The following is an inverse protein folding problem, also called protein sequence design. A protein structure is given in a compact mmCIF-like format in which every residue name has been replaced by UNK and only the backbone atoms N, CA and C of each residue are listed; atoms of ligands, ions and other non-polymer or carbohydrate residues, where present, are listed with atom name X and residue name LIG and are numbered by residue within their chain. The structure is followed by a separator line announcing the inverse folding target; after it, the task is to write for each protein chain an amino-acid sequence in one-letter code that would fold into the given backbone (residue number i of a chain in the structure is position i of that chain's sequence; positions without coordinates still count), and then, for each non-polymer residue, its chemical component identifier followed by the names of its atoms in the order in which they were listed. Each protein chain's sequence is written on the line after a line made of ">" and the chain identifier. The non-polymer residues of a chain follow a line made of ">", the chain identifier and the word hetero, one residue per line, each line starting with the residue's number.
data_IF_965116434771
#
_entry.id   IF_965116434771
#
_cell.length_a   1.000
_cell.length_b   1.000
_cell.length_c   1.000
_cell.angle_alpha   90.00
_cell.angle_beta   90.00
_cell.angle_gamma   90.00
#
_symmetry.space_group_name_H-M   'P 1'
#
loop_
_entity.id
_entity.type
_entity.pdbx_description
1 polymer ?
#
# COMPACT_ATOMS: atom_id res chain seq x y z
N UNK A 1 -5.50 10.21 35.63
CA UNK A 1 -5.72 9.90 34.19
C UNK A 1 -6.29 8.79 34.02
N UNK A 2 -7.86 8.90 33.52
CA UNK A 2 -8.19 7.10 33.17
C UNK A 2 -7.74 6.11 32.28
N UNK A 3 -7.64 5.51 33.23
CA UNK A 3 -7.27 3.78 32.37
C UNK A 3 -8.61 3.43 31.83
N UNK A 4 -9.01 4.30 30.58
CA UNK A 4 -10.54 3.30 30.41
C UNK A 4 -9.74 1.68 30.15
N UNK A 5 -10.78 0.92 31.11
CA UNK A 5 -10.23 -0.19 30.41
C UNK A 5 -10.27 -0.92 29.26
N UNK A 6 -9.32 -1.97 28.50
CA UNK A 6 -8.97 -2.51 27.43
C UNK A 6 -10.00 -3.45 27.27
N UNK A 7 -10.65 -3.74 28.51
CA UNK A 7 -12.09 -4.68 28.13
C UNK A 7 -12.60 -4.22 28.08
N UNK A 8 -13.72 -2.80 28.04
CA UNK A 8 -14.66 -1.97 27.72
C UNK A 8 -14.54 -1.75 26.58
N UNK A 9 -13.29 -1.31 25.57
CA UNK A 9 -13.22 -1.08 24.13
C UNK A 9 -13.23 -2.86 23.59
N UNK A 10 -12.51 -4.03 23.99
CA UNK A 10 -12.71 -5.09 23.51
C UNK A 10 -14.11 -6.12 23.73
N UNK A 11 -14.84 -5.41 25.00
CA UNK A 11 -15.94 -6.44 25.06
C UNK A 11 -17.58 -5.90 24.12
N UNK A 12 -17.45 -4.86 23.72
CA UNK A 12 -18.06 -4.96 22.23
C UNK A 12 -18.57 -6.04 21.32
N UNK A 13 -19.20 -7.18 21.67
CA UNK A 13 -19.48 -8.34 21.09
C UNK A 13 -19.30 -8.35 19.09
N UNK A 14 -17.86 -9.05 18.87
CA UNK A 14 -18.03 -8.61 17.50
C UNK A 14 -18.62 -9.60 16.85
N UNK A 15 -19.81 -8.65 16.33
CA UNK A 15 -21.40 -9.55 15.31
C UNK A 15 -20.96 -9.04 13.98
N UNK A 16 -20.65 -9.95 13.04
CA UNK A 16 -20.39 -9.77 12.01
C UNK A 16 -21.33 -10.47 11.16
N UNK A 17 -22.24 -10.87 11.47
CA UNK A 17 -23.51 -11.71 10.60
C UNK A 17 -24.44 -10.58 10.30
N UNK A 18 -24.47 -9.16 10.19
CA UNK A 18 -24.05 -7.49 9.51
C UNK A 18 -23.59 -7.14 8.21
N UNK A 19 -22.07 -7.51 8.64
CA UNK A 19 -21.03 -7.33 7.39
C UNK A 19 -21.48 -8.16 6.42
N UNK A 20 -22.29 -7.65 5.16
CA UNK A 20 -22.52 -8.79 3.74
C UNK A 20 -21.69 -7.73 2.64
N UNK A 21 -21.08 -8.20 2.35
CA UNK A 21 -20.21 -7.95 0.80
C UNK A 21 -18.92 -7.35 0.91
N UNK A 22 -18.00 -8.01 2.10
CA UNK A 22 -16.68 -7.41 2.18
C UNK A 22 -15.92 -7.71 0.69
N UNK A 23 -15.57 -6.71 0.53
CA UNK A 23 -14.24 -7.35 -0.82
C UNK A 23 -13.60 -7.46 -0.42
N UNK A 24 -12.97 -9.14 -1.41
CA UNK A 24 -12.15 -10.43 -1.10
C UNK A 24 -11.29 -10.38 -2.14
N UNK A 25 -11.04 -9.16 -2.77
CA UNK A 25 -10.26 -8.87 -3.90
C UNK A 25 -9.78 -7.47 -4.40
N UNK A 26 -8.31 -7.43 -5.00
CA UNK A 26 -8.21 -6.24 -5.74
C UNK A 26 -8.42 -6.15 -7.16
N UNK A 27 -8.61 -5.28 -7.83
CA UNK A 27 -8.65 -4.90 -8.60
C UNK A 27 -7.03 -5.86 -9.24
N UNK A 28 -6.95 -5.81 -10.48
CA UNK A 28 -5.72 -6.37 -11.16
C UNK A 28 -4.20 -4.70 -11.74
N UNK A 29 -4.31 -3.92 -10.78
CA UNK A 29 -4.32 -2.52 -10.69
C UNK A 29 -3.21 -2.22 -9.52
N UNK A 30 -2.28 -1.56 -9.78
CA UNK A 30 -1.48 -0.41 -8.62
C UNK A 30 -1.25 0.59 -9.17
N UNK A 31 -1.07 2.01 -7.97
CA UNK A 31 -0.20 2.85 -8.79
C UNK A 31 1.07 2.84 -7.86
N UNK A 32 2.13 2.57 -8.74
CA UNK A 32 3.40 2.78 -7.73
C UNK A 32 4.19 4.60 -7.90
N UNK A 33 4.35 4.76 -6.84
CA UNK A 33 4.56 6.31 -6.45
C UNK A 33 6.27 6.56 -5.93
N UNK A 34 6.61 6.88 -6.61
CA UNK A 34 8.09 7.27 -5.78
C UNK A 34 7.87 8.03 -4.06
N UNK A 35 8.82 7.77 -3.18
CA UNK A 35 8.31 7.97 -2.00
C UNK A 35 9.13 9.35 -2.19
N UNK A 36 9.83 9.96 -2.95
CA UNK A 36 10.25 11.46 -3.04
C UNK A 36 9.26 12.01 -3.70
N UNK A 37 8.47 12.00 -4.41
CA UNK A 37 7.53 12.15 -5.31
C UNK A 37 6.14 13.13 -4.26
N UNK A 38 6.23 12.20 -2.95
CA UNK A 38 5.00 12.46 -2.09
C UNK A 38 5.28 13.59 -1.31
N UNK A 39 4.47 15.01 -1.33
CA UNK A 39 4.51 15.90 -0.13
C UNK A 39 3.88 15.30 1.10
N UNK A 40 4.75 14.87 1.76
CA UNK A 40 4.26 14.36 2.78
C UNK A 40 4.26 15.53 4.29
N UNK A 41 4.67 16.79 3.88
CA UNK A 41 4.27 17.95 4.54
C UNK A 41 2.90 18.52 4.54
N UNK A 42 2.37 18.95 2.69
CA UNK A 42 0.90 18.87 2.44
C UNK A 42 -0.13 17.84 2.83
N UNK A 43 0.17 16.89 2.80
CA UNK A 43 -0.25 15.58 2.84
C UNK A 43 -0.79 15.34 4.46
N UNK A 44 -2.12 14.66 4.78
CA UNK A 44 -2.74 14.77 5.92
C UNK A 44 -2.68 13.49 6.41
N UNK A 45 -2.60 12.85 7.39
CA UNK A 45 -3.54 11.54 7.97
C UNK A 45 -4.50 11.70 9.02
N UNK A 46 -4.66 10.74 9.19
CA UNK A 46 -6.08 10.71 9.71
C UNK A 46 -5.76 10.97 11.43
N UNK A 47 -6.75 10.84 12.00
CA UNK A 47 -6.23 10.79 13.82
C UNK A 47 -6.31 9.17 14.21
N UNK A 48 -4.98 8.73 13.97
CA UNK A 48 -5.02 7.11 14.38
C UNK A 48 -5.05 6.98 15.75
N UNK A 49 -4.67 7.76 16.75
CA UNK A 49 -4.59 8.01 17.94
C UNK A 49 -5.92 8.13 19.08
N UNK A 50 -6.61 8.88 17.90
CA UNK A 50 -8.35 9.25 18.25
C UNK A 50 -9.46 7.82 18.77
N UNK A 51 -10.33 8.13 19.17
CA UNK A 51 -10.84 6.76 19.89
C UNK A 51 -11.90 6.15 18.71
N UNK A 52 -11.70 6.91 17.20
CA UNK A 52 -12.11 6.04 16.52
C UNK A 52 -11.38 4.86 15.78
N UNK A 53 -10.15 5.40 15.73
CA UNK A 53 -8.96 4.67 15.19
C UNK A 53 -8.90 4.85 13.33
N UNK A 54 -8.56 6.68 13.05
CA UNK A 54 -8.76 7.15 11.63
C UNK A 54 -7.12 6.78 11.03
N UNK A 55 -7.41 5.45 10.25
CA UNK A 55 -6.17 5.36 9.54
C UNK A 55 -6.50 5.69 7.96
N UNK A 56 -6.81 6.90 7.74
CA UNK A 56 -6.53 7.21 6.79
C UNK A 56 -5.42 8.61 5.86
N UNK A 57 -5.68 8.60 4.62
CA UNK A 57 -4.59 9.65 4.41
C UNK A 57 -4.93 10.19 3.24
N UNK A 58 -4.81 11.33 3.12
CA UNK A 58 -4.98 12.79 1.92
C UNK A 58 -3.78 13.11 1.26
N UNK A 59 -3.56 11.92 0.58
CA UNK A 59 -1.93 12.11 0.14
C UNK A 59 -2.30 12.95 -1.34
N UNK A 60 -0.75 13.98 -1.03
CA UNK A 60 -0.37 15.16 -1.93
C UNK A 60 0.92 14.78 -3.00
N UNK A 61 0.91 14.55 -4.03
CA UNK A 61 2.01 14.42 -4.76
C UNK A 61 2.36 16.07 -5.31
N UNK A 62 3.89 16.01 -5.30
CA UNK A 62 4.55 17.49 -5.34
C UNK A 62 3.96 17.74 -7.24
N UNK A 63 4.09 18.74 -7.28
CA UNK A 63 3.22 19.08 -8.17
C UNK A 63 4.09 19.06 -10.01
N UNK A 64 3.87 18.61 -10.98
CA UNK A 64 3.71 18.12 -11.90
C UNK A 64 4.46 16.28 -11.72
N UNK A 65 4.03 15.87 -10.57
CA UNK A 65 4.46 14.34 -10.53
C UNK A 65 3.50 13.28 -10.44
N UNK A 66 3.63 12.24 -10.96
CA UNK A 66 2.61 11.53 -10.70
C UNK A 66 2.79 9.99 -10.67
N UNK A 67 1.96 8.82 -9.95
CA UNK A 67 2.38 7.52 -9.99
C UNK A 67 2.65 6.99 -11.51
N UNK A 68 3.32 5.49 -11.33
CA UNK A 68 3.52 4.52 -12.79
C UNK A 68 2.40 3.61 -12.24
N UNK A 69 0.92 3.71 -13.31
CA UNK A 69 0.54 2.47 -13.06
C UNK A 69 0.59 1.06 -13.78
N UNK A 70 0.70 0.16 -12.87
CA UNK A 70 0.97 -1.09 -12.94
C UNK A 70 -0.44 -2.12 -13.82
N UNK A 71 -0.40 -3.16 -14.37
CA UNK A 71 -1.85 -3.29 -14.74
C UNK A 71 -1.22 -4.54 -15.35
N UNK A 72 -1.98 -5.88 -14.34
CA UNK A 72 -2.13 -7.54 -14.68
C UNK A 72 -3.77 -7.55 -15.67
N UNK A 73 -3.61 -8.83 -15.56
CA UNK A 73 -4.80 -9.42 -16.39
C UNK A 73 -5.68 -9.80 -15.30
N UNK A 74 -7.01 -8.85 -15.74
CA UNK A 74 -8.17 -8.81 -14.53
C UNK A 74 -8.64 -10.27 -13.75
N UNK A 75 -9.04 -11.40 -14.06
CA UNK A 75 -8.86 -12.55 -13.94
C UNK A 75 -7.37 -12.71 -12.80
N UNK A 76 -6.44 -12.13 -12.72
CA UNK A 76 -5.21 -12.76 -12.25
C UNK A 76 -5.27 -12.63 -10.53
N UNK A 77 -4.38 -13.48 -10.12
CA UNK A 77 -3.91 -12.69 -8.47
C UNK A 77 -2.51 -12.08 -8.15
N UNK A 78 -2.13 -11.47 -9.42
CA UNK A 78 -0.64 -11.43 -9.25
C UNK A 78 -0.52 -9.78 -8.63
N UNK A 79 -1.47 -8.92 -7.92
CA UNK A 79 -1.79 -7.82 -7.53
C UNK A 79 -2.03 -7.75 -6.13
N UNK A 80 -1.42 -7.73 -5.29
CA UNK A 80 -2.04 -7.82 -4.32
C UNK A 80 -1.18 -7.28 -2.86
N UNK A 81 -1.61 -6.74 -2.17
CA UNK A 81 -1.31 -6.20 -0.68
C UNK A 81 -1.18 -6.54 0.71
N UNK A 82 -0.31 -6.93 1.26
CA UNK A 82 -0.61 -7.12 2.48
C UNK A 82 0.33 -7.15 3.64
N UNK A 83 -0.07 -6.99 5.05
CA UNK A 83 1.02 -6.84 6.07
C UNK A 83 0.93 -7.40 6.98
N UNK A 84 1.92 -7.37 7.64
CA UNK A 84 2.52 -8.92 9.06
C UNK A 84 2.59 -7.73 9.76
N UNK A 85 2.25 -8.20 11.25
CA UNK A 85 2.65 -7.54 12.75
C UNK A 85 3.87 -8.81 12.76
N UNK A 86 4.83 -7.74 12.23
CA UNK A 86 6.52 -8.74 12.48
C UNK A 86 7.63 -7.96 13.47
N UNK A 87 7.58 -6.87 14.25
CA UNK A 87 8.55 -7.38 15.96
C UNK A 87 7.86 -6.35 16.56
N UNK A 88 7.99 -6.52 17.98
CA UNK A 88 7.80 -5.72 18.88
C UNK A 88 9.07 -4.57 19.25
N UNK A 89 9.26 -3.40 18.97
CA UNK A 89 10.35 -3.03 18.99
C UNK A 89 10.36 -2.62 20.69
N UNK A 90 12.09 -3.00 21.18
CA UNK A 90 12.57 -2.92 22.50
C UNK A 90 11.92 -1.77 22.78
N UNK A 91 11.04 -0.75 22.63
CA UNK A 91 10.29 0.35 23.69
C UNK A 91 8.95 -0.50 23.50
N UNK A 92 8.15 -1.17 23.11
CA UNK A 92 6.94 -2.43 23.17
C UNK A 92 6.50 -1.79 22.02
N UNK A 93 6.53 -1.47 21.14
CA UNK A 93 5.20 -0.36 20.12
C UNK A 93 6.09 -1.41 18.98
N UNK A 94 4.73 -1.95 18.03
CA UNK A 94 4.41 -2.77 17.26
C UNK A 94 4.76 -2.14 16.01
N UNK A 95 5.07 -3.41 15.20
CA UNK A 95 6.21 -2.94 13.67
C UNK A 95 5.44 -4.09 13.01
N UNK A 96 4.78 -3.31 11.80
CA UNK A 96 4.13 -3.69 10.52
C UNK A 96 5.11 -3.83 9.52
N UNK A 97 5.00 -4.80 8.41
CA UNK A 97 6.06 -5.60 7.55
C UNK A 97 4.87 -5.47 6.58
N UNK A 98 4.75 -4.18 5.20
CA UNK A 98 3.94 -4.07 4.52
C UNK A 98 4.44 -4.22 3.55
N UNK A 99 3.67 -5.45 2.72
CA UNK A 99 4.08 -5.64 1.35
C UNK A 99 3.34 -5.74 0.41
N UNK A 100 3.61 -5.32 -0.76
CA UNK A 100 2.81 -5.87 -2.30
C UNK A 100 3.72 -6.47 -2.85
N UNK A 101 2.50 -7.03 -3.41
CA UNK A 101 3.13 -8.14 -4.86
C UNK A 101 2.92 -7.71 -6.17
N UNK A 102 3.75 -7.83 -7.00
CA UNK A 102 3.36 -7.33 -8.56
C UNK A 102 3.97 -8.98 -9.34
N UNK A 103 2.93 -8.75 -10.20
CA UNK A 103 3.46 -9.41 -11.81
C UNK A 103 4.56 -8.91 -12.73
N UNK A 104 5.61 -9.15 -12.86
CA UNK A 104 6.35 -8.54 -13.87
C UNK A 104 6.80 -9.51 -15.14
N UNK A 105 5.97 -8.91 -16.26
CA UNK A 105 6.38 -9.74 -17.80
C UNK A 105 7.17 -9.96 -18.31
N UNK A 106 7.84 -10.35 -18.93
CA UNK A 106 8.61 -10.18 -20.28
C UNK A 106 10.46 -10.39 -20.12
N UNK A 107 11.27 -10.79 -20.89
CA UNK A 107 12.59 -10.82 -20.99
C UNK A 107 13.40 -9.34 -21.94
N UNK A 108 12.65 -8.46 -21.90
CA UNK A 108 13.35 -7.15 -22.85
C UNK A 108 14.20 -6.38 -22.02
N UNK A 109 14.70 -5.27 -22.71
CA UNK A 109 15.59 -4.42 -21.91
C UNK A 109 14.61 -3.25 -21.23
N UNK A 110 13.76 -3.25 -21.69
CA UNK A 110 12.57 -2.10 -21.10
C UNK A 110 12.75 -3.00 -19.60
N UNK A 111 12.06 -4.01 -19.66
CA UNK A 111 11.36 -4.89 -18.20
C UNK A 111 12.90 -4.81 -17.21
N UNK A 112 13.97 -5.44 -17.70
CA UNK A 112 15.09 -4.75 -17.25
C UNK A 112 15.31 -3.51 -16.73
N UNK A 113 15.20 -2.62 -17.25
CA UNK A 113 15.57 -1.16 -16.75
C UNK A 113 14.57 -0.91 -15.42
N UNK A 114 13.03 -1.51 -16.19
CA UNK A 114 11.76 -1.03 -14.80
C UNK A 114 12.43 -1.65 -13.62
N UNK A 115 12.84 -2.98 -13.79
CA UNK A 115 13.39 -3.99 -12.27
C UNK A 115 14.50 -3.31 -12.16
N UNK A 116 15.27 -2.85 -12.67
CA UNK A 116 16.79 -1.77 -11.65
C UNK A 116 16.46 -0.77 -11.83
N UNK A 117 15.29 -0.09 -11.94
CA UNK A 117 14.60 0.79 -10.81
C UNK A 117 14.22 0.59 -10.24
N UNK A 118 13.13 0.10 -9.97
CA UNK A 118 12.50 -0.92 -8.57
C UNK A 118 13.50 -1.12 -7.60
N UNK A 119 14.91 -2.05 -8.00
CA UNK A 119 15.78 -2.28 -6.94
C UNK A 119 16.75 -1.24 -6.48
N UNK A 120 16.65 0.01 -7.15
CA UNK A 120 17.48 1.16 -6.72
C UNK A 120 16.31 2.54 -5.96
N UNK A 121 14.85 1.71 -6.05
CA UNK A 121 14.00 3.17 -5.81
C UNK A 121 13.37 2.90 -4.03
N UNK A 122 12.86 3.82 -3.60
CA UNK A 122 11.83 3.69 -2.33
C UNK A 122 10.83 3.91 -3.03
N UNK A 123 9.03 3.48 -2.76
CA UNK A 123 7.98 3.85 -3.12
C UNK A 123 7.01 3.48 -2.10
N UNK A 124 5.79 4.25 -2.49
CA UNK A 124 4.33 4.20 -1.72
C UNK A 124 3.85 3.07 -2.98
N UNK A 125 2.96 2.28 -2.56
CA UNK A 125 1.75 1.83 -3.51
C UNK A 125 0.46 2.01 -3.17
N UNK A 126 -0.25 2.01 -4.19
CA UNK A 126 -1.60 2.13 -3.73
C UNK A 126 -2.52 0.84 -4.69
N UNK A 127 -2.88 0.35 -3.90
CA UNK A 127 -4.06 -0.77 -4.62
C UNK A 127 -5.23 -0.51 -4.31
N UNK A 128 -6.31 -0.86 -5.30
CA UNK A 128 -7.67 -0.63 -4.48
C UNK A 128 -8.13 -1.82 -5.12
N UNK A 129 -9.32 -1.96 -4.15
CA UNK A 129 -10.42 -3.22 -3.58
C UNK A 129 -11.42 -2.92 -5.15
N UNK A 130 -12.21 -4.15 -5.02
CA UNK A 130 -13.47 -4.26 -5.66
C UNK A 130 -14.52 -3.38 -5.34
N UNK A 131 -14.58 -2.76 -4.27
CA UNK A 131 -15.71 -2.02 -3.62
C UNK A 131 -14.81 -0.29 -3.52
N UNK A 132 -13.93 -0.27 -4.06
CA UNK A 132 -13.48 1.40 -4.43
C UNK A 132 -12.12 1.59 -3.32
N UNK A 133 -12.44 0.84 -2.71
CA UNK A 133 -11.17 1.44 -1.52
C UNK A 133 -9.88 1.42 -2.00
N UNK A 134 -8.77 2.38 -1.85
CA UNK A 134 -8.17 2.65 -2.11
C UNK A 134 -6.79 2.47 -0.84
N UNK A 135 -5.89 1.45 -0.80
CA UNK A 135 -4.96 1.18 0.03
C UNK A 135 -3.76 1.56 -0.23
N UNK A 136 -3.00 2.48 0.78
CA UNK A 136 -1.46 3.08 0.57
C UNK A 136 -0.55 2.17 1.72
N UNK A 137 0.51 1.28 0.86
CA UNK A 137 1.31 0.52 1.51
C UNK A 137 2.90 1.82 1.23
N UNK A 138 3.55 1.54 2.16
CA UNK A 138 4.67 1.99 2.39
C UNK A 138 4.72 3.31 2.95
N UNK A 139 3.72 4.21 3.18
CA UNK A 139 3.74 5.45 3.47
C UNK A 139 5.31 5.87 4.57
N UNK A 140 5.26 5.27 5.75
CA UNK A 140 6.43 5.56 6.59
C UNK A 140 7.93 5.68 6.38
N UNK A 141 8.28 4.87 5.70
CA UNK A 141 9.62 4.27 5.63
C UNK A 141 9.75 3.86 3.73
N UNK A 142 8.66 3.28 2.96
CA UNK A 142 8.52 3.10 1.87
C UNK A 142 8.61 1.80 1.77
N UNK A 143 8.92 1.04 0.52
CA UNK A 143 8.75 -0.15 -0.11
C UNK A 143 10.27 -0.13 -1.17
N UNK A 144 10.93 -0.93 -0.96
CA UNK A 144 11.94 -1.51 -2.12
C UNK A 144 11.37 -3.05 -2.38
N UNK A 145 12.30 -3.31 -3.24
CA UNK A 145 12.11 -4.98 -3.94
C UNK A 145 12.65 -5.75 -2.69
N UNK A 146 12.16 -6.75 -2.54
CA UNK A 146 12.69 -7.72 -1.65
C UNK A 146 13.52 -8.65 -2.56
N UNK A 147 14.54 -9.75 -1.82
CA UNK A 147 14.83 -10.08 -2.87
C UNK A 147 14.48 -11.14 -3.75
N UNK A 148 14.46 -11.60 -5.09
CA UNK A 148 13.86 -12.56 -6.26
C UNK A 148 14.94 -12.76 -7.13
N UNK A 149 14.74 -14.30 -7.70
CA UNK A 149 14.94 -14.68 -8.53
C UNK A 149 14.74 -13.94 -9.69
N UNK A 150 15.19 -13.47 -11.11
CA UNK A 150 14.29 -13.54 -12.66
C UNK A 150 14.95 -14.79 -13.11
N UNK A 151 14.05 -15.02 -13.50
CA UNK A 151 14.40 -16.49 -14.35
C UNK A 151 13.22 -16.40 -15.71
N UNK A 152 13.55 -16.16 -16.75
CA UNK A 152 12.72 -15.83 -17.93
C UNK A 152 12.02 -16.87 -18.33
N UNK A 153 13.01 -18.12 -17.87
CA UNK A 153 12.14 -19.61 -18.87
C UNK A 153 11.70 -20.03 -17.99
N UNK A 154 11.37 -19.96 -16.62
CA UNK A 154 10.62 -20.75 -15.88
C UNK A 154 9.03 -19.89 -15.54
N UNK A 155 8.14 -20.45 -15.54
CA UNK A 155 6.70 -19.60 -15.31
C UNK A 155 5.96 -19.05 -16.32
N UNK A 156 7.02 -19.34 -17.55
CA UNK A 156 6.15 -18.49 -18.88
C UNK A 156 6.74 -16.99 -19.04
N UNK A 157 7.74 -16.87 -18.37
CA UNK A 157 8.37 -15.45 -18.84
C UNK A 157 8.14 -14.17 -17.48
N UNK A 158 7.48 -14.81 -16.36
CA UNK A 158 6.75 -13.82 -15.43
C UNK A 158 7.72 -14.48 -14.19
N UNK A 159 8.02 -13.09 -13.57
CA UNK A 159 8.41 -12.88 -12.11
C UNK A 159 7.51 -12.36 -11.18
N UNK A 160 7.69 -12.67 -10.06
CA UNK A 160 6.67 -12.36 -9.17
C UNK A 160 7.63 -11.17 -8.08
N UNK A 161 7.76 -9.64 -8.16
CA UNK A 161 8.24 -8.93 -7.67
C UNK A 161 7.58 -8.39 -6.62
N UNK A 162 8.20 -8.41 -5.54
CA UNK A 162 7.49 -8.54 -4.02
C UNK A 162 8.16 -6.63 -3.45
N UNK A 163 7.38 -5.94 -3.18
CA UNK A 163 7.92 -4.70 -2.93
C UNK A 163 7.33 -4.74 -1.19
N UNK A 164 8.66 -4.17 -0.59
CA UNK A 164 8.34 -4.51 0.99
C UNK A 164 9.09 -3.29 1.41
N UNK A 165 8.50 -2.86 3.15
CA UNK A 165 9.20 -2.35 4.30
C UNK A 165 10.93 -2.82 4.35
N UNK A 166 11.99 -2.30 4.92
CA UNK A 166 12.99 -2.80 5.35
C UNK A 166 12.87 -3.74 6.23
N UNK A 167 13.05 -4.75 6.79
CA UNK A 167 13.04 -5.40 7.81
C UNK A 167 13.74 -4.36 9.29
N UNK A 168 14.35 -3.35 9.08
CA UNK A 168 15.16 -2.93 9.87
C UNK A 168 14.43 -1.50 9.89
N UNK A 169 14.02 -1.07 9.22
CA UNK A 169 13.00 0.16 9.39
C UNK A 169 11.32 0.07 8.78
N UNK A 170 10.73 -0.87 9.99
CA UNK A 170 9.29 -1.46 9.39
C UNK A 170 8.42 0.25 9.86
N UNK A 171 6.81 -0.45 9.13
CA UNK A 171 6.15 0.69 9.17
C UNK A 171 5.48 0.78 10.74
N UNK A 172 5.18 1.61 11.42
CA UNK A 172 4.36 1.55 12.45
C UNK A 172 3.51 1.63 12.66
N UNK A 173 2.78 1.95 11.72
CA UNK A 173 1.44 1.50 11.16
C UNK A 173 0.80 0.86 10.31
N UNK A 174 -0.43 0.29 10.32
CA UNK A 174 -0.90 -0.51 9.41
C UNK A 174 -1.45 0.35 8.19
N UNK A 175 -1.60 -0.76 6.76
CA UNK A 175 -1.68 -0.08 5.72
C UNK A 175 -2.97 1.49 5.58
N UNK A 176 -3.20 2.15 5.41
CA UNK A 176 -3.55 3.71 4.77
C UNK A 176 -4.54 3.36 4.23
N UNK A 177 -5.91 3.92 4.37
CA UNK A 177 -7.13 4.11 3.25
C UNK A 177 -6.84 5.70 2.91
N UNK A 178 -6.49 5.65 1.70
CA UNK A 178 -6.79 6.97 0.73
C UNK A 178 -8.05 7.66 0.72
N UNK A 179 -8.20 8.85 0.66
CA UNK A 179 -9.40 9.40 1.12
C UNK A 179 -9.03 10.68 0.11
N UNK A 180 -9.67 10.81 -0.41
CA UNK A 180 -9.35 12.42 -1.59
C UNK A 180 -9.47 13.45 -0.93
N UNK A 181 -9.20 14.54 -1.50
CA UNK A 181 -8.67 15.71 -1.06
C UNK A 181 -10.84 16.60 -0.78
N UNK A 182 -11.09 17.37 -0.50
CA UNK A 182 -12.27 17.83 -0.45
C UNK A 182 -13.14 18.11 -1.70
N UNK A 183 -14.10 17.29 -1.97
CA UNK A 183 -14.75 17.53 -3.16
C UNK A 183 -13.87 16.71 -4.37
N UNK A 184 -12.56 15.65 -4.15
CA UNK A 184 -12.00 14.82 -4.89
C UNK A 184 -13.30 13.64 -4.97
N UNK A 185 -12.47 12.42 -5.70
CA UNK A 185 -12.84 10.73 -5.75
C UNK A 185 -11.68 10.22 -6.13
N UNK A 186 -11.93 8.87 -5.10
CA UNK A 186 -11.02 8.24 -4.54
C UNK A 186 -10.22 7.40 -5.92
N UNK A 187 -11.40 6.55 -6.61
CA UNK A 187 -11.30 6.10 -8.09
C UNK A 187 -11.12 7.38 -8.90
N UNK A 188 -10.94 8.13 -9.36
CA UNK A 188 -10.78 9.25 -10.35
C UNK A 188 -9.16 9.41 -9.81
N UNK A 189 -9.08 10.04 -8.80
CA UNK A 189 -7.54 10.23 -8.35
C UNK A 189 -6.51 8.42 -8.79
N UNK A 190 -7.33 7.50 -8.52
CA UNK A 190 -5.96 6.24 -8.72
C UNK A 190 -6.14 6.58 -10.20
N UNK A 191 -7.24 6.51 -10.74
CA UNK A 191 -7.44 6.24 -12.58
C UNK A 191 -6.01 7.46 -12.89
N UNK A 192 -5.95 8.44 -12.58
CA UNK A 192 -5.10 9.34 -12.80
C UNK A 192 -3.60 9.03 -12.06
N UNK A 193 -3.60 8.32 -11.13
CA UNK A 193 -2.45 8.22 -11.03
C UNK A 193 -1.71 8.60 -9.97
N UNK A 194 -3.09 9.80 -9.38
CA UNK A 194 -3.18 11.37 -8.32
C UNK A 194 -2.34 12.19 -9.21
N UNK A 195 -1.96 12.28 -9.94
CA UNK A 195 -2.10 13.63 -10.36
C UNK A 195 -2.25 14.75 -10.43
N UNK A 196 -1.16 15.89 -9.89
CA UNK A 196 -1.58 17.38 -9.55
C UNK A 196 -1.27 18.15 -10.35
N UNK A 197 -2.63 19.21 -10.73
CA UNK A 197 -2.32 20.05 -12.06
C UNK A 197 -1.09 20.78 -11.15
#
# INVERSE_FOLDING_TARGET
>A
MANNSICSELNGGIDMSCKRGFARKYHQEAVVLNFNDIDKAASVLGNIAGPTCDYTVQMVLKALKKGSQIKASDNGSSIKGFYAKSKTDPGGYVQYLHQVQLMILGADTATRCILDKLDHGRYVVAVQLTDGTVEIYGWENGLSTADYTWDITEGGGGSLIVLQSDEDAQESMIPLVYKPQTGGDANADFNEQFEQP
#
